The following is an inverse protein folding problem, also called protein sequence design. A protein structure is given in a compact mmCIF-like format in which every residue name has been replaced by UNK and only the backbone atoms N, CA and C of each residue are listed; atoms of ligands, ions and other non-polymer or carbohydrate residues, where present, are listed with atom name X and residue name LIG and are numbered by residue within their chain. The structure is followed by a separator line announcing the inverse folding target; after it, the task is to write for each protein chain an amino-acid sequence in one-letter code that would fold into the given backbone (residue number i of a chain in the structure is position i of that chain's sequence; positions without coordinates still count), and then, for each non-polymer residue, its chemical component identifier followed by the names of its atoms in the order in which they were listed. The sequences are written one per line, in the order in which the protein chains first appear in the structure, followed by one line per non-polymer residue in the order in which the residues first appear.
data_IF_403643794938
#
_entry.id   IF_403643794938
#
_cell.length_a   1.000
_cell.length_b   1.000
_cell.length_c   1.000
_cell.angle_alpha   90.00
_cell.angle_beta   90.00
_cell.angle_gamma   90.00
#
_symmetry.space_group_name_H-M   'P 1'
#
loop_
_entity.id
_entity.type
_entity.pdbx_description
1 polymer ?
#
# COMPACT_ATOMS: atom_id res chain seq x y z
N UNK A 1 21.43 54.19 65.19
CA UNK A 1 21.54 52.86 65.06
C UNK A 1 20.89 52.03 64.09
N UNK A 2 21.83 52.22 62.95
CA UNK A 2 21.77 51.54 61.75
C UNK A 2 21.28 49.96 61.93
N UNK A 3 19.91 49.71 61.20
CA UNK A 3 19.48 47.97 61.38
C UNK A 3 19.74 47.76 59.65
N UNK A 4 20.29 46.47 59.47
CA UNK A 4 21.26 45.89 58.18
C UNK A 4 19.60 45.63 57.75
N UNK A 5 19.73 45.57 56.15
CA UNK A 5 18.96 45.02 55.49
C UNK A 5 20.12 43.33 54.80
N UNK A 6 19.25 42.91 55.24
CA UNK A 6 19.67 41.18 54.60
C UNK A 6 19.72 41.39 53.30
N UNK A 7 20.43 40.68 52.70
CA UNK A 7 20.66 40.22 51.67
C UNK A 7 20.23 39.10 51.43
N UNK A 8 19.79 38.57 50.54
CA UNK A 8 18.74 37.35 50.42
C UNK A 8 19.38 37.19 48.42
N UNK A 9 20.34 36.23 48.48
CA UNK A 9 21.40 35.84 47.75
C UNK A 9 20.56 35.41 46.32
N UNK A 10 20.76 35.91 44.84
CA UNK A 10 20.58 35.23 43.64
C UNK A 10 20.78 33.77 43.44
N UNK A 11 21.50 32.84 43.64
CA UNK A 11 21.95 31.55 43.46
C UNK A 11 20.74 30.65 43.49
N UNK A 12 20.04 31.23 44.35
CA UNK A 12 18.95 30.19 44.76
C UNK A 12 17.97 29.97 43.53
N UNK A 13 17.25 31.11 43.04
CA UNK A 13 16.42 31.76 41.99
C UNK A 13 17.02 30.39 40.42
N UNK A 14 17.82 30.41 40.12
CA UNK A 14 18.59 29.68 39.05
C UNK A 14 17.80 28.33 39.04
N UNK A 15 18.77 27.73 40.27
CA UNK A 15 18.43 26.43 40.12
C UNK A 15 17.22 25.85 40.02
N UNK A 16 16.18 26.48 40.42
CA UNK A 16 14.44 25.97 40.64
C UNK A 16 14.45 25.90 39.02
N UNK A 17 14.64 26.94 38.62
CA UNK A 17 14.24 27.03 36.48
C UNK A 17 14.86 25.90 36.07
N UNK A 18 16.23 25.12 36.62
CA UNK A 18 16.86 24.12 35.90
C UNK A 18 16.50 23.14 36.14
N UNK A 19 16.11 22.95 37.39
CA UNK A 19 15.44 21.54 37.64
C UNK A 19 13.89 21.37 37.18
N UNK A 20 12.89 22.56 37.23
CA UNK A 20 12.08 22.16 36.47
C UNK A 20 11.63 22.05 35.01
N UNK A 21 13.21 22.76 34.03
CA UNK A 21 13.15 22.62 32.35
C UNK A 21 13.32 20.48 32.42
N UNK A 22 14.16 20.20 33.49
CA UNK A 22 14.83 18.74 33.77
C UNK A 22 13.57 18.02 33.86
N UNK A 23 12.76 18.40 34.73
CA UNK A 23 11.36 17.49 35.13
C UNK A 23 10.44 17.40 33.82
N UNK A 24 10.06 18.35 33.10
CA UNK A 24 9.34 18.79 31.88
C UNK A 24 9.60 17.91 30.84
N UNK A 25 11.34 18.10 30.17
CA UNK A 25 11.99 17.05 28.90
C UNK A 25 11.77 15.66 29.65
N UNK A 26 12.02 14.88 31.05
CA UNK A 26 11.69 13.71 31.09
C UNK A 26 10.22 13.40 31.24
N UNK A 27 8.90 14.24 31.48
CA UNK A 27 8.07 14.02 31.02
C UNK A 27 7.86 13.83 29.67
N UNK A 28 8.23 15.03 29.04
CA UNK A 28 7.90 14.59 27.40
C UNK A 28 8.45 13.35 27.37
N UNK A 29 9.61 13.41 27.40
CA UNK A 29 10.79 12.46 27.00
C UNK A 29 9.71 10.53 27.42
N UNK A 30 9.32 10.64 28.55
CA UNK A 30 8.36 9.50 29.04
C UNK A 30 6.80 9.25 28.54
N UNK A 31 6.89 10.30 28.23
CA UNK A 31 5.20 10.22 27.09
C UNK A 31 5.50 9.59 25.95
N UNK A 32 6.75 10.52 24.86
CA UNK A 32 7.03 9.77 24.05
C UNK A 32 7.31 8.53 23.49
N UNK A 33 7.82 8.17 24.57
CA UNK A 33 7.78 6.79 24.46
C UNK A 33 6.46 5.91 24.80
N UNK A 34 5.91 6.29 25.91
CA UNK A 34 5.01 5.51 26.22
C UNK A 34 3.57 5.44 24.72
N UNK A 35 4.07 7.11 24.12
CA UNK A 35 3.00 7.02 23.12
C UNK A 35 3.35 6.15 22.03
N UNK A 36 4.86 6.20 21.50
CA UNK A 36 5.61 5.26 20.45
C UNK A 36 5.23 3.54 21.20
N UNK A 37 4.73 2.67 22.31
CA UNK A 37 4.94 1.39 22.42
C UNK A 37 3.25 0.94 22.19
N UNK A 38 2.60 2.58 22.78
CA UNK A 38 0.84 2.20 22.55
C UNK A 38 1.08 2.13 20.37
N UNK A 39 1.40 3.00 19.87
CA UNK A 39 1.37 2.82 18.26
C UNK A 39 1.68 1.18 17.89
N UNK A 40 2.84 0.98 18.57
CA UNK A 40 3.63 -0.46 18.16
C UNK A 40 2.68 -1.84 18.29
N UNK A 41 1.81 -1.48 19.92
CA UNK A 41 1.02 -2.70 20.16
C UNK A 41 0.03 -2.54 19.73
N UNK A 42 -0.68 -1.36 19.02
CA UNK A 42 -1.83 -0.54 18.20
C UNK A 42 -1.92 -1.60 16.88
N UNK A 43 -0.62 -1.84 16.35
CA UNK A 43 0.12 -2.14 14.91
C UNK A 43 -0.19 -3.76 15.24
N UNK A 44 0.25 -4.30 16.32
CA UNK A 44 0.34 -6.20 16.29
C UNK A 44 -0.83 -6.19 16.68
N UNK A 45 -1.86 -5.45 17.49
CA UNK A 45 -2.77 -5.87 17.54
C UNK A 45 -3.89 -5.94 16.06
N UNK A 46 -3.82 -4.66 15.45
CA UNK A 46 -4.31 -4.58 13.86
C UNK A 46 -3.51 -6.04 13.18
N UNK A 47 -2.76 -6.63 13.19
CA UNK A 47 -1.99 -7.32 12.54
C UNK A 47 -2.58 -9.14 12.47
N UNK A 48 -3.73 -9.03 13.73
CA UNK A 48 -4.16 -10.40 14.55
C UNK A 48 -5.52 -10.05 14.15
N UNK A 49 -6.14 -9.05 13.29
CA UNK A 49 -7.22 -8.76 13.01
C UNK A 49 -7.86 -10.04 11.76
N UNK A 50 -7.11 -9.85 11.31
CA UNK A 50 -7.81 -11.05 9.87
C UNK A 50 -8.43 -12.56 10.33
N UNK A 51 -6.72 -13.39 11.29
CA UNK A 51 -7.22 -14.64 11.99
C UNK A 51 -8.09 -14.69 12.96
N UNK A 52 -8.37 -13.26 14.02
CA UNK A 52 -9.56 -13.59 14.71
C UNK A 52 -10.93 -13.25 14.19
N UNK A 53 -10.78 -12.77 12.92
CA UNK A 53 -12.06 -12.38 12.25
C UNK A 53 -12.36 -14.38 11.47
N UNK A 54 -11.27 -14.46 10.58
CA UNK A 54 -11.41 -16.30 10.67
C UNK A 54 -11.60 -17.25 11.55
N UNK A 55 -11.15 -16.85 12.85
CA UNK A 55 -11.44 -18.20 13.82
C UNK A 55 -12.83 -17.62 14.58
N UNK A 56 -13.42 -16.60 14.51
CA UNK A 56 -14.07 -16.03 14.85
C UNK A 56 -14.07 -15.58 16.49
N UNK A 57 -12.92 -15.50 16.64
CA UNK A 57 -12.48 -15.67 18.11
C UNK A 57 -13.22 -15.05 18.92
N UNK A 58 -13.84 -13.30 18.70
CA UNK A 58 -14.73 -12.61 19.08
C UNK A 58 -16.09 -12.96 19.81
N UNK A 59 -16.32 -13.90 18.62
CA UNK A 59 -17.81 -14.94 19.14
C UNK A 59 -17.52 -15.51 20.52
N UNK A 60 -16.59 -16.17 20.17
CA UNK A 60 -16.38 -16.75 21.35
C UNK A 60 -15.76 -16.81 22.37
N UNK A 61 -15.31 -15.71 22.48
CA UNK A 61 -15.18 -14.59 23.76
C UNK A 61 -16.48 -14.14 24.27
N UNK A 62 -17.68 -14.09 23.30
CA UNK A 62 -18.97 -13.35 23.79
C UNK A 62 -18.98 -12.06 23.35
N UNK A 63 -18.53 -11.77 22.86
CA UNK A 63 -18.70 -10.13 22.12
C UNK A 63 -19.19 -10.10 21.18
N UNK A 64 -20.14 -9.40 20.44
CA UNK A 64 -21.26 -9.04 19.76
C UNK A 64 -20.58 -8.53 18.20
N UNK A 65 -19.74 -8.41 18.48
CA UNK A 65 -19.07 -8.05 16.58
C UNK A 65 -17.71 -8.11 16.94
N UNK A 66 -16.63 -7.63 15.92
CA UNK A 66 -15.24 -7.91 15.41
C UNK A 66 -14.81 -6.26 16.21
N UNK A 67 -15.58 -5.11 15.80
CA UNK A 67 -15.53 -4.10 16.36
C UNK A 67 -15.64 -3.64 17.68
N UNK A 68 -16.89 -4.15 18.46
CA UNK A 68 -16.84 -4.43 19.91
C UNK A 68 -15.68 -4.95 20.64
N UNK A 69 -15.42 -6.37 20.51
CA UNK A 69 -13.88 -6.56 20.58
C UNK A 69 -12.72 -5.63 20.61
N UNK A 70 -12.27 -5.01 19.04
CA UNK A 70 -11.03 -4.53 19.04
C UNK A 70 -11.42 -3.24 19.73
N UNK A 71 -12.72 -2.37 19.95
CA UNK A 71 -12.76 -1.25 20.44
C UNK A 71 -12.18 -1.84 22.17
N UNK A 72 -12.88 -2.66 22.85
CA UNK A 72 -12.97 -2.75 24.15
C UNK A 72 -11.23 -3.40 24.77
N UNK A 73 -10.67 -3.90 23.98
CA UNK A 73 -9.69 -4.58 24.08
C UNK A 73 -7.84 -3.77 23.74
N UNK A 74 -8.19 -3.20 22.58
CA UNK A 74 -6.97 -2.90 21.85
C UNK A 74 -7.76 -0.99 21.83
N UNK A 75 -8.48 -0.30 22.00
CA UNK A 75 -8.92 0.62 22.00
C UNK A 75 -9.56 1.34 20.19
N UNK A 76 -9.59 0.44 19.33
CA UNK A 76 -9.68 0.23 17.91
C UNK A 76 -11.24 1.39 17.47
N UNK A 77 -10.61 1.71 16.82
CA UNK A 77 -11.56 2.68 16.38
C UNK A 77 -12.54 1.48 14.72
N UNK A 78 -14.28 1.47 14.55
CA UNK A 78 -14.77 1.41 13.55
C UNK A 78 -13.38 1.71 11.84
N UNK A 79 -13.46 2.76 12.15
CA UNK A 79 -12.31 2.44 10.57
C UNK A 79 -11.21 2.14 10.99
N UNK A 80 -10.72 2.21 11.83
CA UNK A 80 -8.99 1.26 12.04
C UNK A 80 -9.43 0.42 11.70
N UNK A 81 -10.35 -0.66 12.26
CA UNK A 81 -10.52 -2.27 11.73
C UNK A 81 -11.00 -2.35 10.72
N UNK A 82 -11.58 -1.48 9.65
CA UNK A 82 -12.38 -1.98 8.54
C UNK A 82 -10.81 -1.68 7.58
N UNK A 83 -10.01 -0.82 8.08
CA UNK A 83 -8.84 -0.68 7.21
C UNK A 83 -7.85 -1.46 7.57
N UNK A 84 -7.76 -1.71 8.61
CA UNK A 84 -6.73 -2.75 8.94
C UNK A 84 -6.88 -4.45 7.91
N UNK A 85 -8.15 -4.74 8.49
CA UNK A 85 -8.95 -5.71 7.28
C UNK A 85 -8.83 -5.69 5.74
N UNK A 86 -8.94 -4.42 5.29
CA UNK A 86 -8.73 -4.46 4.08
C UNK A 86 -7.98 -4.33 4.00
N UNK A 87 -6.85 -3.47 3.89
CA UNK A 87 -5.26 -3.24 4.21
C UNK A 87 -4.36 -5.07 3.72
N UNK A 88 -4.94 -5.74 5.09
CA UNK A 88 -4.38 -7.11 5.53
C UNK A 88 -4.65 -8.25 4.46
N UNK A 89 -6.35 -7.97 3.95
CA UNK A 89 -6.46 -8.95 3.32
C UNK A 89 -5.88 -9.10 1.50
N UNK A 90 -5.40 -7.72 1.18
CA UNK A 90 -4.55 -7.82 -0.19
C UNK A 90 -3.62 -7.83 0.44
N UNK A 91 -3.04 -7.84 1.76
CA UNK A 91 -1.39 -8.15 1.40
C UNK A 91 -1.45 -9.82 1.99
N UNK A 92 -2.78 -10.77 1.87
CA UNK A 92 -2.48 -12.31 1.94
C UNK A 92 -1.42 -13.21 1.74
N UNK A 93 -1.54 -12.78 0.59
CA UNK A 93 -0.26 -13.56 -0.56
C UNK A 93 1.07 -12.82 -0.38
N UNK A 94 1.17 -12.07 -0.17
CA UNK A 94 1.97 -11.04 -0.04
C UNK A 94 3.13 -10.84 1.36
N UNK A 95 3.87 -11.75 2.15
CA UNK A 95 4.24 -12.03 3.44
C UNK A 95 5.00 -10.87 3.59
N UNK A 96 6.15 -10.10 2.73
CA UNK A 96 7.12 -9.45 2.98
C UNK A 96 6.38 -8.07 3.38
N UNK A 97 5.06 -7.71 2.44
CA UNK A 97 4.70 -6.47 2.74
C UNK A 97 3.74 -6.44 4.30
N UNK A 98 3.69 -7.78 4.86
CA UNK A 98 2.85 -8.08 6.15
C UNK A 98 3.74 -7.59 7.46
N UNK A 99 5.08 -8.38 6.53
CA UNK A 99 6.21 -8.03 7.81
C UNK A 99 6.41 -6.49 8.02
N UNK A 100 6.03 -5.24 7.06
CA UNK A 100 6.49 -3.95 6.60
C UNK A 100 5.40 -3.45 7.67
N UNK A 101 4.35 -4.26 7.54
CA UNK A 101 3.00 -3.22 8.50
C UNK A 101 3.32 -3.10 9.59
N UNK A 102 3.91 -4.62 10.21
CA UNK A 102 4.46 -4.28 11.93
C UNK A 102 5.19 -2.81 11.89
N UNK A 103 6.30 -3.28 11.40
CA UNK A 103 7.72 -2.38 11.03
C UNK A 103 7.04 -0.59 11.14
N UNK A 104 6.58 -0.37 9.84
CA UNK A 104 5.80 1.05 9.61
C UNK A 104 4.25 1.83 9.80
N UNK A 105 3.84 0.42 9.94
CA UNK A 105 1.94 0.53 9.92
C UNK A 105 1.55 0.56 8.47
N UNK A 106 -0.03 0.04 9.00
CA UNK A 106 -0.85 0.29 8.11
C UNK A 106 -0.65 1.06 6.83
N UNK A 107 -0.89 2.48 7.24
CA UNK A 107 -1.20 3.92 6.52
C UNK A 107 -0.01 3.41 5.44
N UNK A 108 1.14 3.43 5.82
CA UNK A 108 2.78 3.67 4.85
C UNK A 108 2.17 2.64 3.88
N UNK A 109 1.91 1.21 3.78
CA UNK A 109 1.86 0.66 3.02
C UNK A 109 0.85 0.15 2.23
N UNK A 110 -0.38 0.81 2.92
CA UNK A 110 -1.53 0.88 2.22
C UNK A 110 -1.53 1.76 0.52
N UNK A 111 -0.81 2.48 0.18
CA UNK A 111 -0.49 2.63 -1.05
C UNK A 111 -0.32 1.40 -2.34
N UNK A 112 0.75 0.60 -1.35
CA UNK A 112 1.08 -0.20 -2.47
C UNK A 112 0.79 -1.17 -2.38
N UNK A 113 -0.24 -1.76 -1.46
CA UNK A 113 -1.03 -3.04 -1.17
C UNK A 113 -1.83 -3.70 -2.35
N UNK A 114 -2.35 -2.68 -3.21
CA UNK A 114 -3.12 -2.65 -4.41
C UNK A 114 -2.24 -3.25 -5.36
N UNK A 115 -1.36 -2.51 -5.90
CA UNK A 115 -0.62 -2.49 -6.63
C UNK A 115 0.41 -3.91 -6.92
N UNK A 116 0.98 -3.97 -5.52
CA UNK A 116 2.01 -5.01 -5.66
C UNK A 116 1.30 -6.40 -6.12
N UNK A 117 2.36 -6.77 -6.73
CA UNK A 117 2.43 -8.61 -6.97
C UNK A 117 2.80 -9.78 -5.88
N UNK A 118 3.17 -10.79 -5.97
CA UNK A 118 3.52 -11.73 -5.32
C UNK A 118 5.27 -11.56 -5.88
N UNK A 119 5.38 -11.39 -6.95
CA UNK A 119 7.05 -11.06 -7.26
C UNK A 119 7.73 -9.60 -7.58
N UNK A 120 6.74 -8.21 -7.11
CA UNK A 120 6.99 -7.57 -6.41
C UNK A 120 7.00 -6.91 -5.75
N UNK A 121 6.50 -7.91 -4.63
CA UNK A 121 6.63 -7.16 -3.13
C UNK A 121 7.62 -6.47 -2.72
N UNK A 122 9.04 -7.13 -3.08
CA UNK A 122 10.04 -6.73 -1.83
C UNK A 122 10.54 -5.23 -2.92
N UNK A 123 10.20 -5.22 -3.92
CA UNK A 123 10.28 -3.09 -4.61
C UNK A 123 9.48 -2.75 -4.18
N UNK A 124 8.47 -3.02 -3.68
CA UNK A 124 7.13 -1.85 -3.00
C UNK A 124 7.64 -2.16 -1.88
N UNK A 125 8.54 -2.61 -0.75
CA UNK A 125 8.67 -2.79 0.00
C UNK A 125 9.54 -1.70 0.60
N UNK A 126 10.80 -1.88 -0.43
CA UNK A 126 11.93 -1.08 -0.43
C UNK A 126 11.70 0.25 -0.74
N UNK A 127 10.60 0.71 -1.80
CA UNK A 127 10.09 2.21 -1.79
C UNK A 127 9.06 2.33 -0.54
N UNK A 128 8.40 1.43 0.11
CA UNK A 128 7.66 1.96 0.88
C UNK A 128 8.42 2.62 2.37
N UNK A 129 9.64 1.51 2.56
CA UNK A 129 10.83 2.02 3.66
C UNK A 129 11.34 3.57 3.26
N UNK A 130 12.16 4.05 2.04
CA UNK A 130 12.61 5.55 1.88
C UNK A 130 11.69 6.20 1.76
N UNK A 131 10.31 6.06 1.15
CA UNK A 131 9.56 7.12 0.43
C UNK A 131 8.37 7.34 1.87
N UNK A 132 8.28 9.19 1.92
CA UNK A 132 7.03 9.10 2.55
C UNK A 132 6.14 8.61 2.11
N UNK A 133 4.89 8.60 2.67
CA UNK A 133 3.74 8.35 2.68
C UNK A 133 3.02 8.92 1.10
N UNK A 134 3.34 10.16 1.25
CA UNK A 134 2.15 11.25 0.17
C UNK A 134 3.39 10.89 -1.31
N UNK A 135 4.58 10.84 -1.11
CA UNK A 135 5.51 10.90 -2.50
C UNK A 135 5.49 9.34 -2.73
N UNK A 136 4.87 8.50 -2.10
CA UNK A 136 4.66 6.64 -2.41
C UNK A 136 3.27 6.88 -3.05
N UNK A 137 2.20 7.62 -2.50
CA UNK A 137 1.02 7.64 -3.17
C UNK A 137 1.20 8.21 -4.48
N UNK A 138 2.07 9.34 -5.14
CA UNK A 138 2.05 9.65 -6.04
C UNK A 138 2.44 8.78 -6.87
N UNK A 139 3.83 8.22 -6.35
CA UNK A 139 4.57 7.41 -7.05
C UNK A 139 3.48 6.03 -7.64
N UNK A 140 2.78 5.51 -6.89
CA UNK A 140 1.92 4.82 -7.07
C UNK A 140 0.99 5.15 -8.49
N UNK A 141 0.67 6.23 -8.33
CA UNK A 141 -0.28 6.92 -9.33
C UNK A 141 -0.37 6.94 -10.97
N UNK A 142 1.31 7.24 -10.91
CA UNK A 142 1.77 7.63 -11.79
C UNK A 142 2.17 6.26 -13.07
N UNK A 143 2.76 5.08 -11.54
CA UNK A 143 2.70 3.53 -11.76
C UNK A 143 1.71 2.95 -12.51
N UNK A 144 0.73 3.19 -11.59
CA UNK A 144 -0.77 2.71 -12.33
C UNK A 144 -1.15 3.51 -13.76
N UNK A 145 -0.34 4.82 -14.24
CA UNK A 145 -0.98 5.11 -15.21
C UNK A 145 -0.24 5.10 -16.34
N UNK A 146 1.24 4.66 -15.92
CA UNK A 146 1.78 3.48 -16.67
C UNK A 146 1.86 2.25 -16.81
N UNK A 147 1.40 1.53 -16.35
CA UNK A 147 1.28 0.17 -15.89
C UNK A 147 -0.53 -0.29 -16.36
N UNK A 148 -0.92 0.62 -16.57
CA UNK A 148 -2.36 0.47 -17.29
C UNK A 148 -1.84 0.17 -18.69
N UNK A 149 -2.22 -0.86 -19.75
CA UNK A 149 -2.46 -0.79 -20.80
C UNK A 149 -2.97 0.43 -21.14
N UNK A 150 -2.14 1.43 -21.94
CA UNK A 150 -3.04 2.12 -22.82
C UNK A 150 -4.45 1.69 -23.87
N UNK A 151 -4.84 2.88 -24.23
CA UNK A 151 -5.71 2.44 -25.23
C UNK A 151 -5.42 1.21 -26.14
N UNK A 152 -4.17 0.83 -26.31
CA UNK A 152 -3.45 0.09 -27.08
C UNK A 152 -3.66 -1.39 -26.77
N UNK A 153 -4.41 -1.80 -25.68
CA UNK A 153 -4.45 -3.19 -24.99
C UNK A 153 -6.19 -3.39 -24.70
N UNK A 154 -7.02 -2.41 -25.13
CA UNK A 154 -8.01 -2.52 -25.67
C UNK A 154 -8.51 -3.42 -26.86
N UNK A 155 -9.38 -4.17 -27.24
CA UNK A 155 -9.43 -4.56 -29.04
C UNK A 155 -9.92 -3.04 -29.38
N UNK A 156 -9.21 -2.22 -30.19
CA UNK A 156 -9.48 -1.27 -30.25
C UNK A 156 -10.36 -1.68 -32.30
N UNK A 157 -11.43 -1.24 -32.26
CA UNK A 157 -12.14 -1.03 -33.82
C UNK A 157 -11.49 -0.67 -34.59
N UNK A 158 -10.40 -0.91 -34.74
CA UNK A 158 -9.77 -0.80 -36.50
C UNK A 158 -10.67 -1.28 -37.91
N UNK A 159 -11.32 0.06 -38.33
CA UNK A 159 -11.53 -0.27 -39.67
C UNK A 159 -10.48 -0.49 -40.66
N UNK A 160 -9.94 -1.56 -41.23
CA UNK A 160 -9.17 -1.21 -42.22
C UNK A 160 -10.04 -2.02 -43.40
N UNK A 161 -9.88 -1.18 -44.69
CA UNK A 161 -10.60 -1.51 -45.66
C UNK A 161 -9.48 -2.31 -46.95
N UNK A 162 -9.87 -3.75 -47.24
CA UNK A 162 -9.62 -3.89 -48.27
C UNK A 162 -9.54 -4.40 -49.78
N UNK A 163 -9.14 -4.39 -50.50
CA UNK A 163 -9.97 -4.97 -51.80
C UNK A 163 -9.64 -6.23 -52.31
N UNK A 164 -10.00 -7.58 -51.75
CA UNK A 164 -9.97 -8.98 -52.00
C UNK A 164 -11.04 -9.20 -53.51
N UNK A 165 -9.93 -10.48 -53.94
CA UNK A 165 -10.50 -10.96 -54.56
C UNK A 165 -12.12 -11.88 -54.31
N UNK A 166 -13.25 -12.30 -54.73
CA UNK A 166 -14.70 -12.49 -54.43
C UNK A 166 -14.20 -14.18 -53.52
N UNK A 167 -13.40 -14.74 -53.85
CA UNK A 167 -13.07 -16.24 -53.23
C UNK A 167 -12.72 -16.03 -52.13
N UNK A 168 -11.46 -15.01 -51.72
CA UNK A 168 -10.91 -14.53 -50.49
C UNK A 168 -11.70 -14.24 -49.47
N UNK A 169 -12.73 -13.18 -49.92
CA UNK A 169 -13.45 -12.30 -48.99
C UNK A 169 -14.21 -13.49 -48.46
N UNK A 170 -14.71 -14.53 -49.20
CA UNK A 170 -15.11 -15.67 -48.61
C UNK A 170 -14.71 -16.45 -47.28
N UNK A 171 -13.84 -16.91 -48.00
CA UNK A 171 -12.56 -17.44 -46.78
C UNK A 171 -12.55 -16.83 -45.65
N UNK A 172 -12.29 -15.40 -45.94
CA UNK A 172 -12.13 -14.32 -44.52
C UNK A 172 -13.29 -14.45 -43.70
N UNK A 173 -14.35 -14.11 -43.94
CA UNK A 173 -15.82 -14.25 -43.65
C UNK A 173 -16.22 -15.80 -42.48
N UNK A 174 -15.34 -16.53 -43.55
CA UNK A 174 -15.70 -18.10 -42.42
C UNK A 174 -14.75 -18.20 -41.48
N UNK A 175 -13.53 -17.31 -42.00
CA UNK A 175 -12.47 -17.98 -40.76
C UNK A 175 -13.21 -16.88 -39.68
N UNK A 176 -13.37 -15.87 -40.02
CA UNK A 176 -14.32 -14.66 -38.55
C UNK A 176 -14.89 -15.80 -37.67
N UNK A 177 -15.98 -15.92 -38.21
CA UNK A 177 -16.40 -17.53 -37.63
C UNK A 177 -16.11 -18.32 -36.62
N UNK A 178 -14.91 -18.87 -36.96
CA UNK A 178 -14.22 -19.99 -36.48
C UNK A 178 -13.48 -19.44 -35.26
N UNK A 179 -13.22 -17.93 -34.69
CA UNK A 179 -12.61 -18.23 -33.36
C UNK A 179 -10.97 -17.65 -33.01
N UNK A 180 -10.60 -17.70 -34.10
CA UNK A 180 -9.14 -17.97 -34.42
C UNK A 180 -8.40 -17.07 -35.08
N UNK A 181 -9.23 -16.05 -35.46
CA UNK A 181 -8.16 -15.02 -36.39
C UNK A 181 -7.56 -14.07 -36.07
N UNK A 182 -7.28 -13.84 -34.37
CA UNK A 182 -6.08 -13.30 -34.08
C UNK A 182 -4.98 -13.84 -34.09
N UNK A 183 -4.81 -14.97 -33.67
CA UNK A 183 -3.44 -15.79 -33.76
C UNK A 183 -3.12 -15.93 -35.31
N UNK A 184 -3.80 -16.44 -36.18
CA UNK A 184 -3.40 -16.44 -37.28
C UNK A 184 -3.37 -15.30 -38.28
N UNK A 185 -3.27 -14.00 -37.92
CA UNK A 185 -3.11 -12.50 -38.74
C UNK A 185 -1.84 -12.37 -37.52
N UNK A 186 -1.68 -12.91 -36.57
CA UNK A 186 0.00 -12.37 -36.00
C UNK A 186 0.79 -13.38 -36.69
N UNK A 187 0.90 -14.36 -36.54
CA UNK A 187 1.62 -15.48 -37.53
C UNK A 187 1.46 -15.02 -38.98
N UNK A 188 0.42 -14.54 -39.67
CA UNK A 188 0.74 -14.40 -41.43
C UNK A 188 1.82 -12.72 -41.59
N UNK A 189 1.50 -11.91 -40.40
CA UNK A 189 2.17 -10.37 -39.77
C UNK A 189 3.63 -11.39 -40.00
N UNK A 190 3.62 -11.87 -38.94
CA UNK A 190 5.59 -12.66 -38.89
C UNK A 190 6.09 -12.55 -40.14
N UNK A 191 5.36 -13.88 -40.68
CA UNK A 191 6.02 -13.92 -41.74
C UNK A 191 6.00 -13.28 -43.02
N UNK A 192 5.23 -11.85 -43.71
CA UNK A 192 5.49 -11.14 -44.19
C UNK A 192 6.74 -10.28 -44.01
N UNK A 193 6.82 -9.91 -42.41
CA UNK A 193 7.81 -9.41 -41.96
C UNK A 193 9.28 -10.15 -42.50
N UNK A 194 9.09 -11.55 -41.57
CA UNK A 194 10.83 -12.03 -42.05
C UNK A 194 10.47 -12.14 -43.84
N UNK A 195 9.87 -12.03 -44.80
CA UNK A 195 10.19 -12.29 -46.32
C UNK A 195 10.37 -10.79 -46.64
N UNK A 196 10.11 -9.54 -46.01
CA UNK A 196 10.41 -8.31 -46.63
C UNK A 196 12.11 -8.11 -46.13
N UNK A 197 12.64 -8.61 -45.13
CA UNK A 197 13.91 -8.51 -44.99
C UNK A 197 15.12 -9.09 -45.65
N UNK A 198 14.47 -10.23 -46.79
CA UNK A 198 14.99 -10.77 -47.78
C UNK A 198 15.18 -10.25 -48.84
N UNK A 199 14.59 -9.28 -48.97
CA UNK A 199 14.78 -8.94 -50.12
C UNK A 199 14.96 -7.07 -50.23
N UNK A 200 16.05 -6.77 -49.73
CA UNK A 200 16.89 -5.98 -49.33
C UNK A 200 18.38 -6.76 -49.10
N UNK A 201 18.95 -7.05 -50.37
CA UNK A 201 20.28 -7.04 -50.53
C UNK A 201 20.45 -6.77 -52.47
#
# INVERSE_FOLDING_TARGET
MSSAKGLVSPRQNQNANSNDKLVINQLHQQFSVYGKNAKEWLRKCALLLPEIVEKQVWRRKGFSSIYEYAAKLAGMSRYSVDEALRVLNLLEDKPVLKQLVAEIGINRVKPVAAVATSDTQEFWAEKARVMPKNVLETYVHDYRLESLPGPESQPVKINVSLKLKPDLAKRLEKLKTEGNIEVLLERFLAEVEAGQGARCK
#
